data_IF_103382546467
#
_entry.id   IF_103382546467
#
_cell.length_a   1.000
_cell.length_b   1.000
_cell.length_c   1.000
_cell.angle_alpha   90.00
_cell.angle_beta   90.00
_cell.angle_gamma   90.00
#
_symmetry.space_group_name_H-M   'P 1'
#
loop_
_entity.id
_entity.type
_entity.pdbx_description
1 polymer ?
#
# COMPACT_ATOMS: atom_id res chain seq x y z
N UNK A 1 -17.57 -11.16 -41.34
CA UNK A 1 -16.64 -10.32 -39.92
C UNK A 1 -16.54 -9.29 -39.98
N UNK A 2 -17.10 -8.17 -38.92
CA UNK A 2 -16.71 -7.19 -38.67
C UNK A 2 -16.00 -6.88 -37.82
N UNK A 3 -15.19 -5.96 -38.22
CA UNK A 3 -13.39 -5.64 -37.34
C UNK A 3 -13.79 -4.21 -36.39
N UNK A 4 -14.19 -5.25 -35.08
CA UNK A 4 -14.03 -3.80 -33.69
C UNK A 4 -12.71 -2.66 -34.24
N UNK A 5 -13.00 -1.60 -34.72
CA UNK A 5 -11.94 -0.77 -34.32
C UNK A 5 -11.99 -0.96 -32.39
N UNK A 6 -10.40 -1.09 -32.25
CA UNK A 6 -9.79 -0.32 -30.76
C UNK A 6 -9.79 0.79 -30.58
N UNK A 7 -10.98 1.51 -30.55
CA UNK A 7 -10.76 2.82 -29.29
C UNK A 7 -9.23 3.27 -29.01
N UNK A 8 -8.67 4.22 -29.37
CA UNK A 8 -7.54 4.69 -28.57
C UNK A 8 -7.88 5.08 -26.67
N UNK A 9 -7.21 4.35 -26.25
CA UNK A 9 -6.99 4.56 -25.04
C UNK A 9 -6.45 5.80 -24.98
N UNK A 10 -7.37 6.96 -24.43
CA UNK A 10 -6.78 8.47 -24.45
C UNK A 10 -6.02 8.46 -22.67
N UNK A 11 -4.66 8.44 -23.27
CA UNK A 11 -3.63 8.70 -22.12
C UNK A 11 -3.58 10.42 -21.44
N UNK A 12 -4.61 10.52 -20.85
CA UNK A 12 -4.28 12.30 -20.83
C UNK A 12 -2.83 12.54 -20.14
N UNK A 13 -2.12 12.79 -21.83
CA UNK A 13 -0.92 13.56 -21.27
C UNK A 13 -0.60 14.47 -20.59
N UNK A 14 -0.33 14.79 -19.45
CA UNK A 14 -0.01 15.85 -18.36
C UNK A 14 1.19 16.70 -19.41
N UNK A 15 1.03 18.20 -19.31
CA UNK A 15 2.09 18.83 -19.57
C UNK A 15 3.04 18.28 -18.53
N UNK A 16 4.04 19.22 -19.17
CA UNK A 16 5.72 19.22 -18.48
C UNK A 16 5.45 20.01 -17.43
N UNK A 17 5.04 20.77 -17.49
CA UNK A 17 4.89 21.86 -16.36
C UNK A 17 3.90 21.26 -15.04
N UNK A 18 3.04 20.46 -15.73
CA UNK A 18 2.08 19.92 -14.59
C UNK A 18 2.84 18.73 -13.64
N UNK A 19 3.96 18.22 -14.97
CA UNK A 19 4.22 16.90 -14.30
C UNK A 19 5.47 17.54 -13.60
N UNK A 20 6.13 18.43 -13.62
CA UNK A 20 6.90 19.18 -12.88
C UNK A 20 6.55 19.84 -11.11
N UNK A 21 5.48 20.24 -11.47
CA UNK A 21 4.29 20.79 -9.83
C UNK A 21 3.95 19.80 -9.08
N UNK A 22 3.81 18.66 -10.08
CA UNK A 22 3.85 17.65 -9.22
C UNK A 22 4.21 16.76 -8.47
N UNK A 23 5.78 16.87 -9.09
CA UNK A 23 7.17 16.45 -8.73
C UNK A 23 7.45 17.04 -7.67
N UNK A 24 7.38 18.43 -7.29
CA UNK A 24 7.70 19.05 -6.54
C UNK A 24 6.90 19.07 -5.16
N UNK A 25 5.50 18.82 -5.21
CA UNK A 25 4.97 18.83 -4.30
C UNK A 25 4.57 17.33 -4.04
N UNK A 26 5.20 16.06 -4.71
CA UNK A 26 5.57 14.61 -4.26
C UNK A 26 7.16 14.90 -3.51
N UNK A 27 8.15 15.61 -3.43
CA UNK A 27 8.94 16.31 -2.65
C UNK A 27 8.66 16.20 -1.49
N UNK A 28 7.95 17.89 -1.49
CA UNK A 28 7.63 18.48 -0.25
C UNK A 28 7.08 17.27 0.80
N UNK A 29 6.07 16.26 0.28
CA UNK A 29 5.00 15.26 1.08
C UNK A 29 6.18 14.38 1.89
N UNK A 30 7.26 14.18 0.89
CA UNK A 30 8.20 13.07 1.26
C UNK A 30 9.36 13.80 2.18
N UNK A 31 9.39 15.16 2.41
CA UNK A 31 10.52 15.26 3.59
C UNK A 31 10.03 14.54 4.76
N UNK A 32 10.84 14.46 5.92
CA UNK A 32 10.76 13.23 6.80
C UNK A 32 10.25 14.63 7.70
N UNK A 33 10.04 15.66 7.94
CA UNK A 33 9.41 16.42 9.17
C UNK A 33 8.06 16.17 8.46
N UNK A 34 7.26 15.64 7.52
CA UNK A 34 5.83 15.42 6.90
C UNK A 34 5.41 14.33 7.27
N UNK A 35 6.50 12.94 6.76
CA UNK A 35 6.51 11.69 6.96
C UNK A 35 6.13 11.34 8.72
N UNK A 36 6.98 11.73 9.26
CA UNK A 36 7.27 11.67 10.88
C UNK A 36 5.29 12.45 11.52
N UNK A 37 5.36 13.37 10.93
CA UNK A 37 4.09 13.93 11.38
C UNK A 37 2.74 12.77 11.12
N UNK A 38 2.57 12.40 9.80
CA UNK A 38 1.70 11.23 9.00
C UNK A 38 1.70 10.02 10.04
N UNK A 39 3.40 9.42 10.45
CA UNK A 39 3.66 8.46 11.52
C UNK A 39 2.99 8.31 12.68
N UNK A 40 3.76 9.65 13.48
CA UNK A 40 3.08 10.12 14.84
C UNK A 40 1.76 10.16 15.38
N UNK A 41 1.16 10.63 14.02
CA UNK A 41 -0.66 10.75 14.80
C UNK A 41 -1.40 9.56 14.67
N UNK A 42 -0.89 8.77 14.81
CA UNK A 42 -1.54 7.11 15.64
C UNK A 42 -0.86 6.86 16.88
N UNK A 43 0.15 7.70 17.51
CA UNK A 43 0.94 6.94 18.22
C UNK A 43 -0.11 7.78 19.51
N UNK A 44 -0.88 8.85 19.19
CA UNK A 44 -0.99 9.44 20.47
C UNK A 44 -2.30 8.77 20.68
N UNK A 45 -3.01 8.46 19.88
CA UNK A 45 -4.61 7.70 19.93
C UNK A 45 -4.25 5.86 20.20
N UNK A 46 -4.60 6.04 21.19
CA UNK A 46 -4.95 4.29 22.22
C UNK A 46 -3.79 3.70 23.27
N UNK A 47 -3.86 3.24 23.89
CA UNK A 47 -5.17 2.91 24.92
C UNK A 47 -5.76 3.15 26.41
N UNK A 48 -6.71 4.02 26.34
CA UNK A 48 -7.02 3.89 27.98
C UNK A 48 -8.83 3.04 27.28
N UNK A 49 -8.64 1.75 28.17
CA UNK A 49 -9.79 0.50 28.39
C UNK A 49 -10.08 -0.39 27.11
N UNK A 50 -9.87 -1.41 27.03
CA UNK A 50 -10.21 -2.66 26.53
C UNK A 50 -11.89 -2.71 27.02
N UNK A 51 -12.35 -2.49 26.37
CA UNK A 51 -14.18 -3.00 26.32
C UNK A 51 -15.12 -2.43 24.98
N UNK A 52 -15.30 -3.91 24.33
CA UNK A 52 -16.37 -4.22 23.91
C UNK A 52 -17.49 -2.86 23.54
N UNK A 53 -16.53 -2.59 22.65
CA UNK A 53 -17.78 -1.75 21.34
C UNK A 53 -16.89 -1.62 19.82
N UNK A 54 -16.86 -3.03 19.53
CA UNK A 54 -16.75 -3.35 17.90
C UNK A 54 -17.57 -2.33 16.35
N UNK A 55 -18.51 -1.30 17.35
CA UNK A 55 -19.30 -1.02 16.32
C UNK A 55 -19.23 0.48 16.42
N UNK A 56 -18.15 1.17 17.21
CA UNK A 56 -17.97 2.07 17.76
C UNK A 56 -16.59 3.07 16.38
N UNK A 57 -15.89 1.45 16.62
CA UNK A 57 -14.34 2.20 16.43
C UNK A 57 -13.93 2.71 15.10
N UNK A 58 -15.18 3.04 14.30
CA UNK A 58 -14.78 3.30 12.83
C UNK A 58 -15.48 4.43 12.25
N UNK A 59 -15.95 5.70 13.18
CA UNK A 59 -16.60 6.93 12.87
C UNK A 59 -15.29 7.73 13.38
N UNK A 60 -14.80 7.59 14.94
CA UNK A 60 -13.59 8.10 15.48
C UNK A 60 -12.28 8.22 15.02
N UNK A 61 -12.25 6.96 14.46
CA UNK A 61 -11.08 6.67 13.36
C UNK A 61 -10.83 7.51 11.45
N UNK A 62 -11.99 8.02 11.76
CA UNK A 62 -11.97 8.62 9.87
C UNK A 62 -12.13 10.24 10.48
N UNK A 63 -12.20 10.73 11.58
CA UNK A 63 -12.63 11.74 12.23
C UNK A 63 -10.77 12.38 12.24
N UNK A 64 -10.61 11.31 13.08
CA UNK A 64 -8.94 11.69 13.19
C UNK A 64 -7.89 11.53 12.09
N UNK A 65 -8.70 10.65 10.94
CA UNK A 65 -7.81 10.80 9.71
C UNK A 65 -7.67 12.00 9.05
N UNK A 66 -9.37 12.87 9.09
CA UNK A 66 -8.90 13.91 8.25
C UNK A 66 -8.72 15.49 9.12
N UNK A 67 -8.77 15.40 10.32
CA UNK A 67 -8.22 16.31 11.19
C UNK A 67 -6.29 16.12 11.06
N UNK A 68 -5.40 14.59 10.50
CA UNK A 68 -4.33 14.81 10.55
C UNK A 68 -3.83 15.17 8.91
N UNK A 69 -4.85 14.88 7.87
CA UNK A 69 -4.91 15.15 6.81
C UNK A 69 -4.74 16.97 6.45
N UNK A 70 -5.67 17.45 7.39
CA UNK A 70 -5.50 18.37 7.14
C UNK A 70 -4.38 19.22 7.82
N UNK A 71 -3.89 19.01 9.04
CA UNK A 71 -2.64 19.11 9.66
C UNK A 71 -1.47 19.29 9.00
N UNK A 72 -1.16 17.78 7.92
CA UNK A 72 -0.50 18.37 6.89
C UNK A 72 -0.17 18.57 5.75
N UNK A 73 -1.68 18.73 5.27
CA UNK A 73 -1.44 19.65 4.33
C UNK A 73 -1.47 21.00 4.74
N UNK A 74 -1.74 21.42 5.85
CA UNK A 74 -1.14 22.86 6.32
C UNK A 74 0.18 23.20 5.95
N UNK A 75 0.92 21.69 6.96
CA UNK A 75 2.48 22.28 6.67
C UNK A 75 3.13 22.04 4.92
N UNK A 76 2.54 21.36 4.54
CA UNK A 76 2.86 21.29 2.80
C UNK A 76 2.73 22.52 2.21
N UNK A 77 1.24 22.91 2.65
CA UNK A 77 1.12 24.69 2.16
C UNK A 77 1.97 24.97 2.24
N UNK A 78 2.20 25.75 3.83
CA UNK A 78 3.14 26.97 4.54
C UNK A 78 4.65 26.31 3.46
N UNK A 79 4.97 25.31 3.13
CA UNK A 79 6.57 25.13 2.56
C UNK A 79 5.77 25.45 0.94
N UNK A 80 5.11 25.45 0.47
CA UNK A 80 4.96 25.86 -0.72
C UNK A 80 4.71 27.25 -1.08
N UNK A 81 4.02 28.16 -0.05
CA UNK A 81 4.74 29.78 -0.15
C UNK A 81 5.42 30.36 0.31
N UNK A 82 6.50 29.63 0.66
CA UNK A 82 7.58 29.65 1.13
C UNK A 82 8.85 29.28 0.07
N UNK A 83 8.21 28.97 -1.10
CA UNK A 83 9.14 28.50 -2.16
C UNK A 83 9.35 30.19 -2.96
N UNK A 84 10.82 30.17 -3.47
CA UNK A 84 10.84 31.43 -4.40
C UNK A 84 10.31 30.91 -5.84
N UNK A 85 9.03 31.19 -6.05
CA UNK A 85 8.63 30.42 -7.45
C UNK A 85 7.47 31.55 -7.47
N UNK A 86 7.17 32.24 -8.81
CA UNK A 86 5.88 32.68 -9.36
C UNK A 86 4.67 32.26 -8.56
N UNK A 87 3.60 33.46 -8.22
CA UNK A 87 2.64 32.95 -7.31
C UNK A 87 1.66 32.22 -8.46
N UNK A 88 1.46 31.88 -9.80
CA UNK A 88 0.90 31.46 -10.53
C UNK A 88 0.95 29.71 -10.48
N UNK A 89 2.63 29.19 -10.00
CA UNK A 89 2.87 28.74 -10.18
C UNK A 89 2.40 27.86 -8.50
N UNK A 90 2.50 28.77 -7.63
CA UNK A 90 2.43 28.19 -5.88
C UNK A 90 0.55 28.09 -6.13
N UNK A 91 -0.07 28.65 -6.90
CA UNK A 91 -1.55 28.47 -6.55
C UNK A 91 -1.71 27.11 -7.24
N UNK A 92 -1.68 26.80 -8.45
CA UNK A 92 -1.65 25.20 -9.48
C UNK A 92 -0.98 24.50 -8.57
N UNK A 93 0.04 24.20 -7.86
CA UNK A 93 1.09 23.65 -6.81
C UNK A 93 -0.35 23.94 -5.59
N UNK A 94 -1.05 24.25 -5.12
CA UNK A 94 -1.72 24.51 -4.14
C UNK A 94 -2.86 23.32 -4.26
N UNK A 95 -3.63 23.24 -5.31
CA UNK A 95 -4.56 22.72 -5.63
C UNK A 95 -4.14 21.35 -5.92
N UNK A 96 -2.57 20.74 -6.01
CA UNK A 96 -2.27 19.57 -6.07
C UNK A 96 -1.87 18.47 -4.96
N UNK A 97 -2.16 19.69 -3.76
CA UNK A 97 -1.37 19.06 -2.61
C UNK A 97 -2.32 18.34 -1.94
N UNK A 98 -3.14 18.09 -2.01
CA UNK A 98 -4.34 17.18 -1.46
C UNK A 98 -4.58 16.43 -1.80
N UNK A 99 -4.42 16.09 -3.35
CA UNK A 99 -4.93 14.74 -4.27
C UNK A 99 -3.63 14.20 -4.27
N UNK A 100 -2.50 14.81 -3.80
CA UNK A 100 -1.14 13.79 -3.72
C UNK A 100 -0.90 13.25 -2.12
N UNK A 101 -1.84 13.97 -0.93
CA UNK A 101 -1.53 13.52 0.33
C UNK A 101 -2.50 12.88 0.85
N UNK A 102 -3.74 12.68 -0.22
CA UNK A 102 -5.22 11.58 -0.29
C UNK A 102 -4.10 10.30 -1.19
N UNK A 103 -3.45 10.33 -1.62
CA UNK A 103 -2.74 9.02 -2.73
C UNK A 103 -1.63 8.37 -0.93
N UNK A 104 -1.32 9.16 -0.56
CA UNK A 104 -0.10 8.49 0.83
C UNK A 104 -1.41 7.39 1.70
N UNK A 105 -2.62 8.09 1.81
CA UNK A 105 -3.30 7.82 2.98
C UNK A 105 -4.39 6.50 2.22
N UNK A 106 -4.44 7.11 1.02
CA UNK A 106 -5.10 5.75 0.16
C UNK A 106 -4.26 4.72 -0.19
N UNK A 107 -3.18 4.24 -0.40
CA UNK A 107 -1.85 3.27 -0.18
C UNK A 107 -1.92 2.88 0.95
N UNK A 108 -1.68 3.53 2.40
CA UNK A 108 -1.61 2.93 3.61
C UNK A 108 -2.77 2.08 4.26
N UNK A 109 -4.25 2.53 3.44
CA UNK A 109 -5.64 1.97 3.77
C UNK A 109 -5.66 0.43 2.60
N UNK A 110 -5.19 0.69 1.39
CA UNK A 110 -5.12 -0.53 0.60
C UNK A 110 -3.54 -1.33 1.23
N UNK A 111 -2.68 -0.95 1.84
CA UNK A 111 -2.27 -1.90 2.27
C UNK A 111 -2.19 -2.38 3.65
N UNK A 112 -3.16 -1.63 4.44
CA UNK A 112 -3.61 -2.54 5.64
C UNK A 112 -4.83 -3.31 5.34
N UNK A 113 -5.48 -3.20 4.27
CA UNK A 113 -6.66 -4.01 4.28
C UNK A 113 -6.38 -5.01 3.63
N UNK A 114 -5.17 -5.45 3.20
CA UNK A 114 -4.93 -6.69 2.00
C UNK A 114 -3.35 -7.77 3.40
N UNK A 115 -4.04 -7.21 4.05
CA UNK A 115 -3.46 -8.02 6.19
C UNK A 115 -2.18 -8.22 5.26
N UNK A 116 -1.24 -7.39 4.61
CA UNK A 116 0.19 -7.67 4.65
C UNK A 116 1.28 -7.18 6.02
N UNK A 117 0.44 -6.45 6.71
CA UNK A 117 1.01 -6.38 8.06
C UNK A 117 -0.48 -5.80 9.09
N UNK A 118 -0.29 -6.43 10.47
CA UNK A 118 -0.68 -6.29 11.32
C UNK A 118 -1.30 -5.16 12.17
N UNK A 119 -2.13 -4.46 12.59
CA UNK A 119 -2.52 -2.89 13.09
C UNK A 119 -2.43 -2.10 13.99
N UNK A 120 -0.69 -2.06 14.62
CA UNK A 120 -0.64 -0.52 14.99
C UNK A 120 0.82 -0.04 15.54
N UNK A 121 1.39 -1.07 14.94
CA UNK A 121 2.91 -0.53 15.59
C UNK A 121 4.07 -0.71 14.18
N UNK A 122 3.20 -0.79 13.11
CA UNK A 122 4.62 -1.38 11.99
C UNK A 122 4.69 -0.50 11.13
N UNK A 123 4.12 1.03 10.85
CA UNK A 123 4.43 1.53 10.24
C UNK A 123 5.52 3.01 10.56
N UNK A 124 6.69 2.54 9.96
CA UNK A 124 7.87 3.40 9.87
C UNK A 124 7.89 4.23 9.30
N UNK A 125 8.09 5.64 9.41
CA UNK A 125 8.77 5.96 7.98
C UNK A 125 9.77 5.81 7.10
N UNK A 126 10.85 4.72 7.65
CA UNK A 126 11.78 3.86 6.43
C UNK A 126 10.32 3.25 5.42
N UNK A 127 9.42 2.82 5.78
CA UNK A 127 8.15 2.13 4.84
C UNK A 127 7.60 3.46 3.81
N UNK A 128 7.35 4.18 4.33
CA UNK A 128 6.87 5.52 4.14
C UNK A 128 8.12 6.57 3.07
N UNK A 129 9.21 6.44 3.31
CA UNK A 129 10.37 6.81 2.35
C UNK A 129 10.47 5.92 1.47
N UNK A 130 9.98 4.35 1.27
CA UNK A 130 10.16 3.88 -0.25
C UNK A 130 8.99 3.82 -1.20
N UNK A 131 8.27 4.95 -0.47
CA UNK A 131 6.68 5.23 -1.94
C UNK A 131 7.49 5.36 -3.53
N UNK A 132 7.13 4.98 -4.24
CA UNK A 132 7.27 5.57 -5.53
C UNK A 132 6.54 6.20 -6.28
N UNK A 133 6.45 6.86 -6.97
CA UNK A 133 5.52 7.74 -7.31
C UNK A 133 5.85 8.18 -9.49
N UNK A 134 4.53 7.65 -9.96
CA UNK A 134 3.81 8.24 -10.76
C UNK A 134 4.53 9.54 -11.73
N UNK A 135 4.42 9.89 -12.54
CA UNK A 135 4.39 11.67 -13.03
C UNK A 135 3.14 12.04 -12.71
N UNK A 136 2.02 11.19 -12.67
CA UNK A 136 0.71 11.77 -12.65
C UNK A 136 0.43 11.91 -11.12
N UNK A 137 1.50 11.80 -9.76
CA UNK A 137 1.80 11.93 -8.58
C UNK A 137 0.84 11.12 -7.65
N UNK A 138 0.60 9.68 -8.13
CA UNK A 138 -0.13 8.95 -7.91
C UNK A 138 1.07 7.71 -7.04
N UNK A 139 0.65 6.88 -5.59
CA UNK A 139 1.86 6.10 -5.81
C UNK A 139 1.91 4.96 -6.45
N UNK A 140 3.18 4.37 -7.37
CA UNK A 140 3.03 3.15 -7.85
C UNK A 140 3.43 2.56 -7.18
N UNK A 141 2.26 1.21 -7.04
CA UNK A 141 2.07 0.40 -6.00
C UNK A 141 2.94 -1.12 -6.52
N UNK A 142 3.50 -1.34 -7.75
CA UNK A 142 4.50 -2.17 -7.96
C UNK A 142 5.30 -2.03 -7.69
N UNK A 143 5.84 -0.75 -7.88
CA UNK A 143 7.67 -0.35 -7.88
C UNK A 143 7.59 -0.66 -6.06
N UNK A 144 6.49 0.42 -5.58
CA UNK A 144 6.48 0.44 -4.12
C UNK A 144 6.87 -0.72 -3.22
N UNK A 145 6.12 -1.97 -3.80
CA UNK A 145 6.32 -3.38 -3.72
C UNK A 145 7.63 -4.29 -3.32
N UNK A 146 8.12 -3.46 -4.29
CA UNK A 146 9.27 -4.22 -5.42
C UNK A 146 10.43 -3.85 -3.99
N UNK A 147 10.50 -1.95 -3.83
CA UNK A 147 11.51 -1.66 -2.67
C UNK A 147 10.85 -2.30 -1.76
N UNK A 148 10.13 -2.15 -0.84
CA UNK A 148 10.00 -2.89 -0.04
C UNK A 148 9.57 -4.54 0.39
N UNK A 149 9.93 -5.05 -0.40
CA UNK A 149 10.57 -6.09 -0.48
C UNK A 149 11.85 -7.02 -0.27
N UNK A 150 12.84 -5.45 -1.02
CA UNK A 150 14.00 -5.37 -0.78
C UNK A 150 14.12 -4.89 1.11
N UNK A 151 13.22 -4.15 1.35
CA UNK A 151 13.93 -3.62 2.91
C UNK A 151 13.55 -4.39 3.78
N UNK A 152 14.86 -4.75 4.70
CA UNK A 152 15.64 -5.66 5.70
C UNK A 152 14.84 -5.20 6.76
N UNK A 153 14.51 -4.05 7.14
CA UNK A 153 13.71 -3.90 8.35
C UNK A 153 12.47 -3.90 8.31
N UNK A 154 11.77 -4.40 6.96
CA UNK A 154 10.62 -5.07 6.89
C UNK A 154 10.95 -6.75 7.64
N UNK A 155 9.94 -7.48 8.39
CA UNK A 155 9.94 -8.73 8.71
C UNK A 155 9.83 -9.64 7.63
N UNK A 156 10.33 -10.89 7.67
CA UNK A 156 9.73 -11.86 6.52
C UNK A 156 9.02 -12.62 6.01
N UNK A 157 7.96 -12.65 6.96
CA UNK A 157 7.08 -12.83 6.68
C UNK A 157 5.99 -11.91 5.86
N UNK A 158 6.04 -10.65 6.52
CA UNK A 158 5.70 -9.71 5.36
C UNK A 158 5.85 -9.10 4.18
N UNK A 159 7.53 -9.70 3.95
CA UNK A 159 8.33 -9.23 2.55
C UNK A 159 7.60 -10.51 2.07
N UNK A 160 7.46 -11.54 2.27
CA UNK A 160 6.88 -12.83 1.64
C UNK A 160 5.36 -12.41 1.09
N UNK A 161 4.84 -12.31 1.90
CA UNK A 161 2.76 -11.44 1.90
C UNK A 161 3.15 -10.77 0.79
N UNK A 162 3.77 -9.43 0.86
CA UNK A 162 3.95 -8.60 -0.06
C UNK A 162 4.70 -8.87 -1.74
N UNK A 163 4.85 -9.78 -1.87
CA UNK A 163 5.73 -10.59 -2.83
C UNK A 163 4.77 -11.52 -3.31
N UNK A 164 3.92 -12.09 -2.41
CA UNK A 164 2.84 -13.14 -3.18
C UNK A 164 1.91 -12.18 -3.51
N UNK A 165 1.29 -11.67 -2.53
CA UNK A 165 0.23 -10.27 -3.71
C UNK A 165 0.44 -9.70 -4.88
N UNK A 166 1.34 -9.46 -4.96
CA UNK A 166 2.20 -8.12 -6.32
C UNK A 166 3.23 -9.32 -7.36
N UNK A 167 3.06 -10.86 -6.98
CA UNK A 167 3.23 -11.77 -7.77
C UNK A 167 4.85 -11.14 -8.12
N UNK A 168 5.35 -11.10 -6.97
CA UNK A 168 7.27 -10.66 -7.42
C UNK A 168 7.86 -12.37 -7.66
N UNK A 169 7.56 -12.69 -8.31
CA UNK A 169 8.24 -14.31 -8.92
C UNK A 169 9.41 -14.42 -8.74
N UNK A 170 10.58 -13.46 -8.72
CA UNK A 170 12.13 -13.56 -8.52
C UNK A 170 12.55 -13.43 -7.20
N UNK A 171 11.35 -12.81 -6.21
CA UNK A 171 11.62 -12.65 -5.14
C UNK A 171 10.98 -13.82 -3.69
N UNK A 172 10.04 -14.60 -4.39
CA UNK A 172 8.86 -15.74 -3.49
C UNK A 172 9.93 -16.68 -2.94
N UNK A 173 10.65 -17.28 -4.26
CA UNK A 173 11.62 -18.29 -3.88
C UNK A 173 12.86 -18.35 -3.00
N UNK A 174 13.10 -16.94 -3.21
CA UNK A 174 14.32 -16.48 -1.96
C UNK A 174 13.98 -16.25 0.03
N UNK A 175 12.56 -15.51 -0.35
CA UNK A 175 11.56 -15.42 1.14
C UNK A 175 11.34 -16.44 1.21
N UNK A 176 10.98 -17.92 0.66
CA UNK A 176 10.15 -18.64 0.67
C UNK A 176 11.13 -19.32 1.63
N UNK A 177 12.29 -19.40 1.47
CA UNK A 177 14.04 -20.33 2.08
C UNK A 177 13.53 -19.66 3.76
N UNK A 178 14.01 -18.42 3.31
CA UNK A 178 13.93 -17.33 4.76
C UNK A 178 12.52 -17.72 5.96
N UNK A 179 11.82 -17.65 5.45
CA UNK A 179 10.61 -18.14 6.43
C UNK A 179 10.89 -18.68 7.16
N UNK A 180 10.03 -18.63 8.56
CA UNK A 180 9.82 -19.72 9.89
C UNK A 180 9.13 -21.11 9.28
N UNK A 181 9.96 -21.92 9.98
CA UNK A 181 8.74 -23.06 9.79
C UNK A 181 7.35 -23.30 10.28
N UNK A 182 7.59 -22.50 11.61
CA UNK A 182 6.58 -22.05 11.80
C UNK A 182 4.82 -21.46 11.00
N UNK A 183 5.44 -20.60 10.27
CA UNK A 183 5.15 -20.09 9.48
C UNK A 183 4.70 -20.84 7.71
N UNK A 184 5.46 -21.43 7.42
CA UNK A 184 5.19 -22.35 6.82
C UNK A 184 4.19 -24.04 7.02
N UNK A 185 4.12 -23.94 8.51
CA UNK A 185 2.99 -25.23 8.87
C UNK A 185 1.89 -24.70 8.65
N UNK A 186 1.29 -23.70 8.63
CA UNK A 186 -0.12 -22.70 8.06
C UNK A 186 -0.30 -23.10 6.86
N UNK A 187 0.98 -23.54 5.93
CA UNK A 187 0.28 -23.95 4.93
C UNK A 187 -0.73 -25.31 4.52
N UNK A 188 0.07 -26.16 5.16
CA UNK A 188 -0.25 -27.89 5.55
C UNK A 188 -1.02 -27.90 5.91
N UNK A 189 -2.19 -27.23 6.28
CA UNK A 189 -3.21 -27.23 7.22
C UNK A 189 -4.36 -26.59 6.62
N UNK A 190 -5.02 -27.66 5.95
CA UNK A 190 -6.41 -27.49 5.14
C UNK A 190 -7.35 -26.54 5.73
N UNK A 191 -7.51 -26.96 6.82
CA UNK A 191 -8.19 -25.87 8.00
C UNK A 191 -7.91 -24.22 7.51
N UNK A 192 -6.82 -23.72 7.34
CA UNK A 192 -6.07 -22.36 7.03
C UNK A 192 -6.90 -21.27 6.75
N UNK A 193 -7.58 -22.03 5.23
CA UNK A 193 -7.51 -20.92 4.22
C UNK A 193 -8.69 -20.01 4.83
N UNK A 194 -9.01 -18.55 4.45
CA UNK A 194 -9.66 -18.17 4.81
C UNK A 194 -9.99 -17.36 3.34
N UNK A 195 -11.21 -16.91 3.03
CA UNK A 195 -11.92 -16.82 2.23
C UNK A 195 -11.51 -15.05 1.48
N UNK A 196 -10.07 -14.80 1.81
CA UNK A 196 -9.91 -13.35 1.11
C UNK A 196 -8.53 -14.09 -0.24
N UNK A 197 -8.68 -13.28 -1.21
CA UNK A 197 -8.15 -12.77 -2.29
C UNK A 197 -6.94 -13.25 -2.13
N UNK A 198 -6.03 -12.33 -1.05
CA UNK A 198 -5.08 -12.06 -0.63
C UNK A 198 -4.69 -13.31 0.07
N UNK A 199 -5.26 -13.45 0.68
CA UNK A 199 -4.37 -14.96 1.39
C UNK A 199 -4.21 -15.87 0.30
N UNK A 200 -5.50 -16.01 -0.63
CA UNK A 200 -4.89 -17.42 -1.84
C UNK A 200 -3.87 -17.13 -2.66
N UNK A 201 -3.57 -15.47 -2.86
CA UNK A 201 -2.48 -15.47 -3.57
C UNK A 201 -1.15 -16.14 -2.77
N UNK A 202 -1.01 -16.20 -1.11
CA UNK A 202 -0.16 -16.62 -0.28
C UNK A 202 -0.01 -17.94 -0.54
N UNK A 203 -0.89 -18.87 -0.29
CA UNK A 203 -1.50 -19.92 -0.46
C UNK A 203 -1.06 -20.54 -1.81
N UNK A 204 -1.11 -19.88 -2.91
CA UNK A 204 -0.58 -20.65 -4.44
C UNK A 204 0.40 -20.34 -4.18
N UNK A 205 1.27 -19.44 -3.97
CA UNK A 205 3.03 -19.15 -4.10
C UNK A 205 3.44 -20.25 -3.32
N UNK A 206 3.09 -20.44 -1.98
CA UNK A 206 3.32 -21.29 -0.99
C UNK A 206 3.47 -22.96 -1.43
N UNK A 207 2.41 -23.40 -2.41
CA UNK A 207 1.94 -24.81 -2.96
C UNK A 207 3.12 -24.88 -4.37
N UNK A 208 3.26 -23.81 -4.88
CA UNK A 208 4.09 -23.73 -5.86
C UNK A 208 5.37 -24.32 -5.44
N UNK A 209 5.81 -23.35 -4.27
CA UNK A 209 7.26 -23.60 -3.94
C UNK A 209 7.60 -24.73 -3.52
N UNK A 210 6.37 -25.52 -3.11
CA UNK A 210 6.55 -26.92 -2.67
C UNK A 210 6.30 -28.30 -3.57
N UNK A 211 6.32 -27.22 -4.89
CA UNK A 211 6.11 -28.37 -5.84
C UNK A 211 4.72 -29.00 -5.89
N UNK A 212 3.84 -28.38 -5.17
CA UNK A 212 2.39 -29.23 -4.78
C UNK A 212 1.02 -28.45 -5.46
N UNK A 213 1.20 -28.05 -6.80
CA UNK A 213 0.41 -27.55 -7.14
C UNK A 213 -1.03 -27.77 -7.48
N UNK A 214 -1.00 -29.51 -7.74
CA UNK A 214 -2.32 -30.18 -7.97
C UNK A 214 -2.90 -29.87 -6.35
N UNK A 215 -1.92 -30.91 -5.41
CA UNK A 215 -3.02 -30.62 -3.92
C UNK A 215 -3.72 -29.12 -4.05
N UNK A 216 -3.37 -27.85 -4.45
CA UNK A 216 -3.94 -26.84 -4.50
C UNK A 216 -5.29 -26.62 -5.90
N UNK A 217 -5.07 -27.10 -6.40
CA UNK A 217 -6.37 -27.35 -7.42
C UNK A 217 -7.35 -28.06 -6.98
N UNK A 218 -6.86 -29.43 -6.45
CA UNK A 218 -7.79 -30.14 -5.73
C UNK A 218 -9.08 -29.81 -4.71
N UNK A 219 -8.00 -29.01 -3.63
CA UNK A 219 -8.37 -27.82 -2.35
C UNK A 219 -9.28 -26.98 -3.13
N UNK A 220 -9.00 -26.47 -3.93
CA UNK A 220 -9.75 -24.50 -4.81
C UNK A 220 -11.37 -25.65 -4.96
N UNK A 221 -11.07 -26.73 -5.83
CA UNK A 221 -12.25 -27.28 -6.35
C UNK A 221 -13.33 -27.93 -5.36
N UNK A 222 -12.86 -28.91 -4.19
CA UNK A 222 -13.47 -28.89 -3.09
C UNK A 222 -14.16 -28.05 -2.13
N UNK A 223 -13.69 -27.00 -2.40
CA UNK A 223 -13.71 -25.53 -1.48
C UNK A 223 -15.11 -25.04 -2.20
N UNK A 224 -14.50 -24.94 -3.62
CA UNK A 224 -15.23 -24.06 -4.60
C UNK A 224 -16.35 -24.08 -5.49
N UNK A 225 -16.48 -25.66 -5.70
CA UNK A 225 -16.94 -26.64 -6.44
C UNK A 225 -16.54 -26.68 -7.82
N UNK A 226 -16.46 -27.85 -8.67
CA UNK A 226 -15.78 -28.23 -10.07
C UNK A 226 -16.79 -27.21 -10.47
N UNK A 227 -16.25 -25.81 -11.51
CA UNK A 227 -16.92 -25.12 -12.47
C UNK A 227 -16.15 -23.38 -11.98
N UNK A 228 -15.00 -23.42 -12.16
CA UNK A 228 -13.63 -22.08 -12.57
C UNK A 228 -12.87 -22.46 -13.48
#
# INVERSE_FOLDING_TARGET
MTTMEKQPIFVLKLSLQEMALRRVVVKLWNEKEILTSIVNFRKEVTPDHESERAGRCCQEKEKDSKELQEMTENKVKNKVKNLVLPESLKKQMMLIIKPIGSQILRWKMSFRKRNAINCSDDWDIDILEQLCWTSTGTVDYGKTAENLVRLKTLDVVKRYKLASLYCLTDCIPVLWKELPEEYKKNFCNENGLSLKIEELLEFYWAYVAMKKEYELCSMVARRFGEGW
#
